data_IF_635302889705
#
_entry.id   IF_635302889705
#
_cell.length_a   1.000
_cell.length_b   1.000
_cell.length_c   1.000
_cell.angle_alpha   90.00
_cell.angle_beta   90.00
_cell.angle_gamma   90.00
#
_symmetry.space_group_name_H-M   'P 1'
#
loop_
_entity.id
_entity.type
_entity.pdbx_description
1 polymer ?
#
# COMPACT_ATOMS: atom_id res chain seq x y z
N UNK A 1 -6.78 -4.61 -11.51
CA UNK A 1 -6.41 -5.28 -9.81
C UNK A 1 -7.28 -3.99 -8.76
N UNK A 2 -7.41 -2.84 -9.57
CA UNK A 2 -8.38 -2.21 -8.44
C UNK A 2 -10.18 -2.72 -8.58
N UNK A 3 -10.20 -3.17 -9.82
CA UNK A 3 -11.52 -3.77 -9.74
C UNK A 3 -12.02 -4.92 -8.82
N UNK A 4 -11.38 -5.77 -8.97
CA UNK A 4 -11.36 -7.27 -7.60
C UNK A 4 -11.15 -6.72 -6.48
N UNK A 5 -10.55 -5.65 -6.29
CA UNK A 5 -10.38 -5.29 -4.47
C UNK A 5 -11.85 -4.30 -4.37
N UNK A 6 -12.34 -3.86 -5.14
CA UNK A 6 -13.55 -3.48 -4.90
C UNK A 6 -14.70 -4.17 -4.91
N UNK A 7 -14.56 -5.11 -4.90
CA UNK A 7 -16.30 -6.14 -4.49
C UNK A 7 -15.45 -6.66 -3.01
N UNK A 8 -14.32 -7.05 -2.84
CA UNK A 8 -14.21 -7.18 -1.33
C UNK A 8 -14.17 -6.56 -0.42
N UNK A 9 -15.24 -6.48 0.76
CA UNK A 9 -15.24 -6.03 2.25
C UNK A 9 -14.03 -5.48 2.86
N UNK A 10 -13.23 -5.19 2.07
CA UNK A 10 -11.86 -4.81 2.91
C UNK A 10 -11.91 -3.95 3.29
N UNK A 11 -11.30 -3.45 4.50
CA UNK A 11 -10.41 -1.94 4.50
C UNK A 11 -9.26 -1.42 3.81
N UNK A 12 -9.32 -0.21 4.00
CA UNK A 12 -8.14 0.17 2.85
C UNK A 12 -6.77 -0.17 3.03
N UNK A 13 -7.07 -0.26 4.43
CA UNK A 13 -5.02 -1.12 5.22
C UNK A 13 -5.43 -2.39 4.17
N UNK A 14 -6.36 -3.36 4.51
CA UNK A 14 -6.02 -4.54 3.92
C UNK A 14 -5.71 -4.70 2.01
N UNK A 15 -6.75 -3.49 1.56
CA UNK A 15 -6.24 -3.38 -0.01
C UNK A 15 -4.55 -3.10 0.08
N UNK A 16 -4.53 -2.43 0.59
CA UNK A 16 -2.36 -2.02 0.29
C UNK A 16 -2.04 -3.34 0.54
N UNK A 17 -2.32 -3.86 1.74
CA UNK A 17 -1.38 -5.19 1.87
C UNK A 17 -1.20 -6.30 1.41
N UNK A 18 -2.84 -6.56 0.60
CA UNK A 18 -2.89 -7.87 -0.54
C UNK A 18 -2.07 -7.39 -2.08
N UNK A 19 -2.12 -5.99 -2.05
CA UNK A 19 -1.30 -5.33 -3.36
C UNK A 19 -0.19 -5.42 -2.85
N UNK A 20 0.68 -5.19 -1.78
CA UNK A 20 1.83 -5.34 -1.73
C UNK A 20 2.52 -6.69 -1.35
N UNK A 21 1.72 -7.70 -1.20
CA UNK A 21 1.91 -9.09 -0.62
C UNK A 21 2.74 -9.82 -2.73
N UNK A 22 2.45 -8.53 -3.09
CA UNK A 22 3.31 -9.40 -4.64
C UNK A 22 4.68 -8.80 -4.41
N UNK A 23 5.08 -7.93 -4.16
CA UNK A 23 6.40 -7.01 -4.07
C UNK A 23 7.28 -8.36 -3.71
N UNK A 24 8.55 -7.97 -4.92
CA UNK A 24 9.61 -9.00 -4.58
C UNK A 24 11.05 -8.02 -5.08
N UNK A 25 11.85 -8.19 -4.34
CA UNK A 25 13.33 -7.77 -4.60
C UNK A 25 13.24 -5.88 -4.29
N UNK A 26 13.77 -5.10 -4.89
CA UNK A 26 13.90 -3.73 -4.90
C UNK A 26 12.12 -3.45 -4.50
N UNK A 27 10.90 -3.57 -5.18
CA UNK A 27 9.69 -3.18 -4.68
C UNK A 27 9.55 -3.73 -2.81
N UNK A 28 9.59 -4.57 -2.94
CA UNK A 28 9.25 -4.91 -0.91
C UNK A 28 10.52 -4.09 -0.23
N UNK A 29 11.52 -3.82 -0.34
CA UNK A 29 12.84 -2.99 0.17
C UNK A 29 12.14 -1.48 0.25
N UNK A 30 11.70 -0.89 -1.19
CA UNK A 30 10.74 0.26 -1.23
C UNK A 30 9.24 0.23 -0.13
N UNK A 31 8.84 -1.04 -0.53
CA UNK A 31 7.63 -0.92 0.92
C UNK A 31 7.84 -0.67 1.72
N UNK A 32 8.85 -1.88 2.38
CA UNK A 32 9.07 -1.35 3.46
C UNK A 32 9.73 -0.04 3.99
N UNK A 33 10.45 0.92 3.34
CA UNK A 33 10.58 2.11 4.07
C UNK A 33 9.70 3.23 3.86
N UNK A 34 8.66 3.09 2.77
CA UNK A 34 7.36 3.54 2.47
C UNK A 34 6.49 3.69 4.10
N UNK A 35 6.26 2.43 4.55
CA UNK A 35 5.83 2.05 5.74
C UNK A 35 6.51 2.48 6.97
N UNK A 36 7.54 2.75 7.01
CA UNK A 36 7.77 3.25 7.93
C UNK A 36 7.84 4.48 7.80
N UNK A 37 8.31 5.02 7.03
CA UNK A 37 7.33 6.76 6.66
C UNK A 37 6.20 6.96 6.99
N UNK A 38 5.36 6.41 6.54
CA UNK A 38 3.58 6.50 6.57
C UNK A 38 3.13 6.68 8.34
N UNK A 39 4.30 5.69 8.96
CA UNK A 39 4.14 5.43 10.27
C UNK A 39 4.51 6.45 10.96
N UNK A 40 5.88 7.01 11.06
CA UNK A 40 6.45 8.42 11.57
C UNK A 40 5.70 9.57 11.18
N UNK A 41 5.27 9.64 9.64
CA UNK A 41 4.63 10.93 9.46
C UNK A 41 2.92 11.15 9.77
N UNK A 42 2.45 9.65 10.37
CA UNK A 42 0.84 9.97 10.93
C UNK A 42 0.06 9.76 9.31
N UNK A 43 0.73 9.47 8.33
CA UNK A 43 -0.13 9.00 7.23
C UNK A 43 -0.92 8.05 7.14
N UNK A 44 -1.90 8.05 6.87
CA UNK A 44 -2.82 6.94 7.08
C UNK A 44 -2.69 5.72 5.89
N UNK A 45 -2.31 4.55 5.92
CA UNK A 45 -2.03 3.24 5.13
C UNK A 45 -3.57 3.14 4.66
N UNK A 46 -4.15 3.85 3.47
CA UNK A 46 -4.66 3.43 2.52
C UNK A 46 -4.53 3.83 0.77
N UNK A 47 -5.37 3.33 -0.06
CA UNK A 47 -5.20 2.91 -1.17
C UNK A 47 -4.65 4.33 -1.85
N UNK A 48 -5.30 5.58 -1.64
CA UNK A 48 -5.15 6.87 -2.38
C UNK A 48 -3.45 7.14 -1.93
N UNK A 49 -3.24 7.46 -0.55
CA UNK A 49 -1.72 7.46 0.49
C UNK A 49 -0.74 6.77 -0.51
N UNK A 50 -1.05 5.27 -0.49
CA UNK A 50 -0.32 4.25 -1.24
C UNK A 50 0.10 4.74 -2.47
N UNK A 51 -0.72 4.85 -3.21
CA UNK A 51 -0.59 5.37 -4.92
C UNK A 51 0.02 6.23 -5.19
N UNK A 52 -0.36 7.59 -3.98
CA UNK A 52 0.40 8.54 -4.56
C UNK A 52 2.46 8.37 -4.36
N UNK A 53 2.54 7.86 -3.06
CA UNK A 53 3.72 7.30 -2.50
C UNK A 53 4.35 6.44 -3.64
N UNK A 54 3.71 5.47 -4.36
CA UNK A 54 4.20 4.49 -5.47
C UNK A 54 4.55 5.24 -6.98
N UNK A 55 3.89 6.52 -7.15
CA UNK A 55 3.43 7.02 -8.70
C UNK A 55 4.73 7.95 -7.98
N UNK A 56 4.77 8.50 -7.50
CA UNK A 56 6.13 9.19 -6.97
C UNK A 56 5.68 10.97 -7.50
#
# INVERSE_FOLDING_TARGET
>A
MEDMMEDLDCTPAEKVTFATHFFRAAASNWWHGTKEYMVINEVEMNWENFSRLFMG
#
